data_IF_434192027548
#
_entry.id   IF_434192027548
#
_cell.length_a   1.000
_cell.length_b   1.000
_cell.length_c   1.000
_cell.angle_alpha   90.00
_cell.angle_beta   90.00
_cell.angle_gamma   90.00
#
_symmetry.space_group_name_H-M   'P 1'
#
loop_
_entity.id
_entity.type
_entity.pdbx_description
1 polymer ?
#
# COMPACT_ATOMS: atom_id res chain seq x y z
N UNK A 1 12.78 17.27 11.55
CA UNK A 1 12.34 16.24 12.09
C UNK A 1 12.22 15.31 11.44
N UNK A 2 11.78 14.50 11.17
CA UNK A 2 11.32 13.27 10.21
C UNK A 2 9.38 13.01 10.59
N UNK A 3 9.40 13.09 12.01
CA UNK A 3 8.06 13.16 12.24
C UNK A 3 7.12 14.34 12.06
N UNK A 4 8.09 15.34 11.92
CA UNK A 4 6.91 16.82 12.03
C UNK A 4 6.52 16.52 10.14
N UNK A 5 7.42 16.58 9.20
CA UNK A 5 7.22 16.04 8.17
C UNK A 5 6.13 14.50 7.98
N UNK A 6 6.02 13.71 8.23
CA UNK A 6 5.35 12.65 8.62
C UNK A 6 3.98 13.23 8.76
N UNK A 7 4.21 14.04 9.52
CA UNK A 7 2.75 14.89 9.79
C UNK A 7 2.11 15.55 9.16
N UNK A 8 2.74 16.84 8.24
CA UNK A 8 2.44 16.82 7.57
C UNK A 8 2.08 16.57 6.14
N UNK A 9 2.52 15.66 5.81
CA UNK A 9 2.28 14.44 4.91
C UNK A 9 0.43 13.88 5.14
N UNK A 10 0.42 13.34 6.22
CA UNK A 10 -0.81 12.61 6.99
C UNK A 10 -1.28 14.35 6.40
N UNK A 11 -1.53 15.31 7.04
CA UNK A 11 -2.59 16.26 6.80
C UNK A 11 -2.56 16.70 5.37
N UNK A 12 -1.78 16.64 4.66
CA UNK A 12 -1.91 16.63 3.23
C UNK A 12 -2.57 15.44 2.42
N UNK A 13 -2.63 14.35 2.92
CA UNK A 13 -3.43 13.61 2.70
C UNK A 13 -4.95 13.54 3.02
N UNK A 14 -5.64 14.18 4.60
CA UNK A 14 -6.08 14.54 5.00
C UNK A 14 -7.47 15.47 4.16
N UNK A 15 -6.07 16.46 3.51
CA UNK A 15 -6.92 17.44 2.79
C UNK A 15 -7.05 17.02 1.14
N UNK A 16 -6.36 16.12 0.79
CA UNK A 16 -6.47 15.66 -0.59
C UNK A 16 -5.13 15.95 -0.96
N UNK A 17 -4.75 17.04 -0.90
CA UNK A 17 -3.66 17.01 -1.35
C UNK A 17 -1.73 15.99 -1.90
N UNK A 18 -2.78 15.23 -2.37
CA UNK A 18 -1.88 14.15 -2.81
C UNK A 18 -0.12 14.29 -3.26
N UNK A 19 -0.10 15.50 -3.75
CA UNK A 19 1.15 15.88 -3.99
C UNK A 19 1.74 16.28 -3.26
N UNK A 20 1.87 16.97 -2.26
CA UNK A 20 1.86 17.71 -1.05
C UNK A 20 2.33 16.54 0.16
N UNK A 21 1.16 15.37 -0.33
CA UNK A 21 1.74 14.63 0.74
C UNK A 21 2.90 13.57 0.65
N UNK A 22 3.14 13.63 -1.14
CA UNK A 22 4.03 12.31 -1.41
C UNK A 22 5.60 13.19 -1.34
N UNK A 23 5.14 14.52 -1.77
CA UNK A 23 6.38 15.59 -1.25
C UNK A 23 7.43 15.48 0.37
N UNK A 24 6.12 15.79 1.00
CA UNK A 24 6.63 15.78 2.38
C UNK A 24 7.17 14.37 3.05
N UNK A 25 6.45 12.82 2.34
CA UNK A 25 7.24 11.94 2.59
C UNK A 25 8.11 11.79 2.07
N UNK A 26 8.01 12.20 1.31
CA UNK A 26 9.86 11.94 0.24
C UNK A 26 10.85 12.81 1.35
N UNK A 27 10.81 13.46 1.43
CA UNK A 27 11.71 14.59 2.83
C UNK A 27 12.03 13.60 4.00
N UNK A 28 10.87 13.10 4.36
CA UNK A 28 10.78 12.35 5.37
C UNK A 28 11.91 11.38 5.41
N UNK A 29 11.63 10.36 4.23
CA UNK A 29 12.24 9.40 4.05
C UNK A 29 13.42 9.68 3.48
N UNK A 30 14.14 10.68 3.27
CA UNK A 30 15.61 11.04 3.03
C UNK A 30 16.26 11.27 4.71
N UNK A 31 15.27 11.75 5.72
CA UNK A 31 16.04 11.30 7.12
C UNK A 31 15.99 10.13 7.81
N UNK A 32 14.94 9.59 7.25
CA UNK A 32 15.10 8.11 7.72
C UNK A 32 14.52 6.94 7.16
N UNK A 33 14.94 6.39 5.97
CA UNK A 33 15.22 5.67 4.48
C UNK A 33 14.94 4.34 4.84
N UNK A 34 14.89 3.95 6.79
CA UNK A 34 14.65 2.93 6.87
C UNK A 34 12.99 2.22 7.86
N UNK A 35 12.51 3.49 7.46
CA UNK A 35 10.79 3.72 8.17
C UNK A 35 10.00 3.24 7.24
N UNK A 36 9.43 1.85 7.46
CA UNK A 36 8.43 1.22 6.97
C UNK A 36 7.33 2.21 6.28
N UNK A 37 6.92 2.71 7.82
CA UNK A 37 5.47 3.23 7.96
C UNK A 37 5.63 4.93 6.68
N UNK A 38 6.30 5.35 6.61
CA UNK A 38 7.25 6.40 5.55
C UNK A 38 6.44 6.03 4.47
N UNK A 39 6.88 4.88 3.66
CA UNK A 39 7.14 4.53 3.19
C UNK A 39 5.22 3.74 2.53
N UNK A 40 5.03 3.13 3.07
CA UNK A 40 3.36 2.75 3.69
C UNK A 40 2.83 3.87 3.23
N UNK A 41 3.07 5.21 4.28
CA UNK A 41 1.61 6.31 3.83
C UNK A 41 2.20 7.16 2.36
N UNK A 42 3.69 7.27 1.64
CA UNK A 42 3.52 7.70 0.49
C UNK A 42 3.16 6.86 -0.39
N UNK A 43 3.21 5.56 -0.60
CA UNK A 43 1.95 4.31 -1.14
C UNK A 43 0.87 4.62 -1.08
N UNK A 44 0.25 4.53 0.08
CA UNK A 44 -0.96 5.02 -0.18
C UNK A 44 -1.59 6.25 -0.39
N UNK A 45 -0.81 7.52 -0.72
CA UNK A 45 -0.44 8.66 -1.24
C UNK A 45 -0.72 8.65 -2.93
N UNK A 46 0.35 7.98 -3.71
CA UNK A 46 0.85 7.68 -4.81
C UNK A 46 -0.96 6.58 -5.40
N UNK A 47 -1.39 5.72 -4.78
CA UNK A 47 -2.64 5.17 -4.68
C UNK A 47 -3.69 6.32 -5.17
N UNK A 48 -3.96 7.24 -4.33
CA UNK A 48 -4.70 7.99 -3.85
C UNK A 48 -4.77 9.28 -5.38
N UNK A 49 -3.62 9.33 -6.18
CA UNK A 49 -3.25 9.62 -7.64
C UNK A 49 -3.67 8.86 -8.43
N UNK A 50 -3.84 7.55 -8.21
CA UNK A 50 -4.16 6.02 -9.51
C UNK A 50 -2.65 6.18 -10.02
N UNK A 51 -1.22 6.24 -9.15
CA UNK A 51 0.16 6.00 -9.22
C UNK A 51 0.27 4.65 -9.06
N UNK A 52 -0.34 3.64 -9.53
CA UNK A 52 -0.19 2.64 -9.37
C UNK A 52 1.32 2.06 -8.80
N UNK A 53 2.09 2.05 -10.26
CA UNK A 53 3.01 1.53 -10.23
C UNK A 53 4.07 2.57 -8.95
N UNK A 54 4.32 3.42 -8.61
CA UNK A 54 5.06 3.82 -7.60
C UNK A 54 4.44 3.71 -5.92
N UNK A 55 2.98 3.55 -6.37
CA UNK A 55 2.60 2.70 -4.74
C UNK A 55 3.10 1.59 -4.54
N UNK A 56 2.90 0.71 -5.43
CA UNK A 56 3.87 -0.94 -5.67
C UNK A 56 4.80 -0.67 -5.19
N UNK A 57 5.73 0.00 -5.83
CA UNK A 57 7.34 0.15 -5.47
C UNK A 57 7.91 0.36 -3.79
N UNK A 58 7.07 1.56 -3.20
CA UNK A 58 6.86 1.93 -2.07
C UNK A 58 6.15 1.01 -1.06
N UNK A 59 5.30 0.01 -1.43
CA UNK A 59 4.93 -1.10 -1.03
C UNK A 59 5.48 -2.19 -0.52
N UNK A 60 6.25 -2.25 -1.69
CA UNK A 60 7.60 -3.45 -1.67
C UNK A 60 8.63 -3.06 -0.83
N UNK A 61 9.42 -1.88 -0.83
CA UNK A 61 9.85 -1.19 -0.28
C UNK A 61 9.47 -1.34 1.76
N UNK A 62 8.61 -1.42 1.63
CA UNK A 62 8.02 -1.35 3.00
C UNK A 62 7.89 -2.89 3.56
N UNK A 63 7.50 -3.96 3.23
CA UNK A 63 7.42 -5.59 3.24
C UNK A 63 9.10 -5.89 3.19
N UNK A 64 9.95 -4.99 2.04
CA UNK A 64 11.26 -5.18 2.52
C UNK A 64 12.24 -4.73 3.78
N UNK A 65 11.26 -3.87 4.22
CA UNK A 65 12.03 -3.33 5.68
C UNK A 65 11.73 -3.74 6.68
N UNK A 66 10.08 -4.14 6.68
CA UNK A 66 9.45 -4.94 7.68
C UNK A 66 8.35 -5.97 7.15
N UNK A 67 8.96 -7.32 6.92
CA UNK A 67 8.20 -8.49 6.73
C UNK A 67 7.17 -8.53 7.47
N UNK A 68 7.15 -8.82 8.97
CA UNK A 68 6.17 -8.93 9.56
C UNK A 68 5.37 -8.45 9.81
N UNK A 69 4.71 -6.93 9.22
CA UNK A 69 3.90 -5.98 9.10
C UNK A 69 2.93 -6.04 8.72
N UNK A 70 1.85 -6.56 8.39
CA UNK A 70 0.31 -6.78 7.73
C UNK A 70 0.28 -5.33 7.28
N UNK A 71 0.13 -4.29 7.48
CA UNK A 71 -0.10 -3.29 6.42
C UNK A 71 0.66 -3.30 5.45
N UNK A 72 1.67 -3.59 5.37
CA UNK A 72 2.84 -3.36 4.60
C UNK A 72 2.42 -4.52 3.09
N UNK A 73 2.00 -5.63 3.54
CA UNK A 73 1.77 -6.45 2.43
C UNK A 73 0.16 -6.17 1.89
N UNK A 74 -0.75 -5.54 3.22
CA UNK A 74 -1.92 -5.00 2.22
C UNK A 74 -1.79 -3.45 1.25
N UNK A 75 -0.49 -2.91 1.57
CA UNK A 75 -0.50 -2.18 0.49
C UNK A 75 0.20 -2.82 -0.86
N UNK A 76 0.93 -3.95 -0.59
CA UNK A 76 1.23 -4.81 -2.27
C UNK A 76 -0.44 -5.38 -3.00
N UNK A 77 -0.92 -6.00 -1.82
CA UNK A 77 -1.97 -6.35 -2.26
C UNK A 77 -3.07 -4.97 -3.14
N UNK A 78 -3.10 -3.83 -2.30
CA UNK A 78 -3.89 -3.13 -3.08
C UNK A 78 -3.28 -2.19 -4.50
N UNK A 79 -2.00 -1.99 -4.52
CA UNK A 79 -1.28 -1.63 -5.48
C UNK A 79 -1.46 -2.77 -6.80
N UNK A 80 -1.35 -3.41 -6.36
CA UNK A 80 -1.20 -4.87 -7.72
C UNK A 80 -2.70 -4.64 -8.36
N UNK A 81 -3.93 -4.95 -7.28
CA UNK A 81 -4.95 -4.72 -7.51
C UNK A 81 -5.27 -3.82 -8.31
N UNK A 82 -4.63 -2.69 -8.12
CA UNK A 82 -5.02 -1.77 -8.80
C UNK A 82 -4.63 -1.22 -10.26
N UNK A 83 -3.06 -2.44 -10.60
CA UNK A 83 -2.64 -2.84 -11.64
C UNK A 83 -3.33 -3.94 -12.69
N UNK A 84 -4.69 -4.27 -11.91
CA UNK A 84 -4.91 -5.70 -12.66
C UNK A 84 -3.78 -6.96 -12.36
N UNK A 85 -2.77 -6.88 -11.54
CA UNK A 85 -2.08 -8.33 -11.27
C UNK A 85 -3.04 -9.04 -9.92
N UNK A 86 -3.82 -9.54 -10.29
CA UNK A 86 -5.20 -10.36 -9.25
C UNK A 86 -4.17 -11.14 -8.52
N UNK A 87 -3.29 -12.65 -9.17
CA UNK A 87 -2.75 -13.05 -8.52
C UNK A 87 -2.42 -12.37 -7.21
N UNK A 88 -1.10 -11.92 -8.15
CA UNK A 88 0.04 -11.32 -6.91
C UNK A 88 -0.55 -10.18 -6.02
N UNK A 89 -1.85 -9.68 -5.86
CA UNK A 89 -2.93 -9.13 -4.81
C UNK A 89 -3.13 -10.23 -4.35
N UNK A 90 -3.83 -11.69 -4.77
CA UNK A 90 -4.31 -12.23 -3.83
C UNK A 90 -2.78 -12.92 -2.96
N UNK A 91 -2.17 -13.29 -3.82
CA UNK A 91 -1.01 -13.59 -2.40
C UNK A 91 -0.53 -12.65 -1.47
N UNK A 92 -0.51 -11.39 -1.90
CA UNK A 92 -0.04 -10.09 -1.30
C UNK A 92 -1.02 -10.33 0.25
N UNK A 93 -2.59 -10.11 -0.32
CA UNK A 93 -3.49 -10.09 1.14
C UNK A 93 -3.89 -11.33 2.24
N UNK A 94 -3.00 -12.51 1.21
CA UNK A 94 -2.84 -13.71 1.98
C UNK A 94 -1.82 -13.62 3.10
N UNK A 95 -0.74 -12.84 2.87
CA UNK A 95 0.39 -13.04 3.56
C UNK A 95 0.30 -11.68 4.88
N UNK A 96 -0.56 -11.03 4.08
CA UNK A 96 -1.07 -9.49 5.21
C UNK A 96 -2.78 -10.61 6.47
N UNK A 97 -2.82 -11.35 6.01
CA UNK A 97 -3.52 -12.01 6.68
C UNK A 97 -3.47 -13.11 7.80
N UNK A 98 -2.05 -14.06 6.88
CA UNK A 98 -1.31 -14.63 7.60
C UNK A 98 -0.57 -14.56 9.19
N UNK A 99 -0.48 -13.03 8.89
CA UNK A 99 0.33 -11.92 10.02
C UNK A 99 -0.68 -11.37 10.89
N UNK A 100 -1.53 -10.47 9.75
CA UNK A 100 -3.18 -10.00 11.33
C UNK A 100 -4.16 -11.06 10.30
N UNK A 101 -5.04 -12.25 11.21
CA UNK A 101 -5.86 -12.59 10.50
C UNK A 101 -6.97 -12.14 10.37
N UNK A 102 -7.11 -10.84 11.42
CA UNK A 102 -8.50 -9.61 11.78
C UNK A 102 -8.04 -8.37 10.68
N UNK A 103 -7.11 -7.91 9.84
CA UNK A 103 -6.82 -7.14 8.92
C UNK A 103 -8.06 -6.66 7.66
N UNK A 104 -9.04 -5.98 8.00
CA UNK A 104 -10.38 -5.89 7.46
C UNK A 104 -9.79 -5.34 6.11
N UNK A 105 -8.65 -4.38 5.86
CA UNK A 105 -8.59 -4.18 4.30
C UNK A 105 -7.94 -5.28 3.56
N UNK A 106 -7.32 -6.28 4.15
CA UNK A 106 -6.55 -7.70 3.37
C UNK A 106 -7.94 -8.74 2.94
N UNK A 107 -8.79 -8.99 4.45
CA UNK A 107 -10.20 -9.73 4.03
C UNK A 107 -10.98 -9.33 2.94
N UNK A 108 -11.65 -7.90 3.01
CA UNK A 108 -12.08 -7.35 1.35
C UNK A 108 -11.39 -7.50 0.35
N UNK A 109 -10.28 -6.88 0.44
CA UNK A 109 -9.29 -7.12 -0.68
C UNK A 109 -9.47 -8.55 -1.51
N UNK A 110 -9.08 -9.41 -0.74
CA UNK A 110 -8.65 -10.75 -1.13
C UNK A 110 -10.35 -11.10 -1.69
N UNK A 111 -11.37 -11.60 -0.43
CA UNK A 111 -12.91 -11.66 -1.27
C UNK A 111 -12.84 -11.02 -2.50
N UNK A 112 -12.58 -9.24 -2.81
CA UNK A 112 -12.78 -9.02 -3.83
C UNK A 112 -12.05 -9.55 -5.56
N UNK A 113 -10.69 -9.77 -4.95
CA UNK A 113 -9.28 -10.36 -5.93
C UNK A 113 -10.21 -11.42 -6.52
N UNK A 114 -10.82 -12.76 -5.31
CA UNK A 114 -11.47 -13.74 -5.54
C UNK A 114 -12.78 -13.76 -6.49
N UNK A 115 -13.37 -13.25 -6.44
CA UNK A 115 -14.41 -12.95 -7.12
C UNK A 115 -13.91 -12.36 -8.86
N UNK A 116 -13.37 -11.76 -9.02
CA UNK A 116 -12.53 -10.91 -10.03
C UNK A 116 -12.05 -12.20 -10.73
N UNK A 117 -10.87 -12.80 -10.34
CA UNK A 117 -10.25 -13.92 -10.69
C UNK A 117 -11.54 -15.15 -11.19
N UNK A 118 -12.86 -15.43 -10.03
CA UNK A 118 -13.59 -15.95 -11.14
C UNK A 118 -14.51 -15.72 -12.19
N UNK A 119 -14.94 -14.43 -11.98
CA UNK A 119 -15.32 -14.03 -13.03
C UNK A 119 -14.61 -14.37 -14.81
N UNK A 120 -13.47 -13.59 -14.52
CA UNK A 120 -12.25 -13.45 -15.77
C UNK A 120 -12.11 -15.62 -16.07
N UNK A 121 -12.06 -16.34 -15.01
CA UNK A 121 -12.21 -17.46 -15.74
C UNK A 121 -14.05 -18.08 -16.54
N UNK A 122 -14.54 -17.62 -15.52
CA UNK A 122 -15.91 -17.92 -16.67
C UNK A 122 -16.01 -16.74 -17.74
N UNK A 123 -15.41 -16.13 -17.97
CA UNK A 123 -15.71 -15.05 -19.59
C UNK A 123 -14.48 -15.80 -20.83
N UNK A 124 -13.85 -16.67 -20.21
CA UNK A 124 -13.29 -17.67 -21.17
C UNK A 124 -14.14 -18.58 -22.17
#
# INVERSE_FOLDING_TARGET
MADALKAAGNKAIAEKNFDEAVAKFTEAIAIEPENHILYSNRSAAYASKRDFENSLKDAEKCTSIKPDWAKGWGRVGTAKQSLGDLLGAHDAYEEALKLDANYAVATKGLAQVKKSIDAEAKSR
#
